data_IF_736811989126
#
_entry.id   IF_736811989126
#
_cell.length_a   1.000
_cell.length_b   1.000
_cell.length_c   1.000
_cell.angle_alpha   90.00
_cell.angle_beta   90.00
_cell.angle_gamma   90.00
#
_symmetry.space_group_name_H-M   'P 1'
#
loop_
_entity.id
_entity.type
_entity.pdbx_description
1 polymer ?
#
# COMPACT_ATOMS: atom_id res chain seq x y z
N UNK A 1 20.48 -3.38 4.85
CA UNK A 1 20.25 -2.43 4.40
C UNK A 1 19.73 -1.46 6.21
N UNK A 2 18.63 -1.94 6.48
CA UNK A 2 18.50 -0.88 7.67
C UNK A 2 19.69 -1.14 9.11
N UNK A 3 20.39 -2.09 9.15
CA UNK A 3 21.34 -2.21 10.21
C UNK A 3 22.80 -1.66 9.80
N UNK A 4 22.99 -1.91 8.44
CA UNK A 4 23.80 -1.19 7.92
C UNK A 4 23.79 0.23 7.77
N UNK A 5 23.05 0.82 7.40
CA UNK A 5 22.41 2.17 7.65
C UNK A 5 22.74 2.77 9.25
N UNK A 6 22.07 2.24 10.17
CA UNK A 6 22.74 2.29 11.39
C UNK A 6 24.13 2.33 12.10
N UNK A 7 24.92 1.09 11.26
CA UNK A 7 26.23 1.48 11.27
C UNK A 7 27.04 2.64 10.66
N UNK A 8 26.35 2.95 9.58
CA UNK A 8 26.95 4.09 8.95
C UNK A 8 27.28 5.07 9.70
N UNK A 9 26.04 5.15 10.12
CA UNK A 9 25.72 6.69 11.22
C UNK A 9 26.37 6.63 12.45
N UNK A 10 27.43 5.75 13.08
CA UNK A 10 28.16 5.43 13.93
C UNK A 10 27.70 4.93 14.80
N UNK A 11 25.93 3.73 14.82
CA UNK A 11 25.54 3.52 16.24
C UNK A 11 26.84 2.00 16.97
N UNK A 12 26.56 1.73 17.77
CA UNK A 12 26.97 0.45 18.21
C UNK A 12 26.99 -0.53 17.91
N UNK A 13 27.71 -2.11 17.04
CA UNK A 13 26.86 -3.35 16.34
C UNK A 13 26.10 -4.14 17.37
N UNK A 14 26.68 -4.06 18.58
CA UNK A 14 25.70 -4.89 19.96
C UNK A 14 24.37 -4.15 20.40
N UNK A 15 24.10 -2.88 20.05
CA UNK A 15 23.09 -2.01 20.53
C UNK A 15 21.59 -2.25 19.27
N UNK A 16 22.52 -3.12 17.75
CA UNK A 16 21.52 -2.82 16.42
C UNK A 16 21.08 -4.65 16.81
N UNK A 17 19.45 -4.81 16.71
CA UNK A 17 18.98 -6.42 16.88
C UNK A 17 18.52 -6.09 15.41
N UNK A 18 18.63 -7.53 14.22
CA UNK A 18 17.89 -7.70 13.31
C UNK A 18 16.58 -8.62 13.61
N UNK A 19 15.47 -7.95 13.63
CA UNK A 19 14.31 -8.76 13.96
C UNK A 19 13.27 -9.04 13.40
N UNK A 20 13.45 -8.75 12.65
CA UNK A 20 12.41 -8.81 11.36
C UNK A 20 11.44 -7.43 11.39
N UNK A 21 10.33 -7.43 10.90
CA UNK A 21 9.39 -6.53 10.56
C UNK A 21 7.83 -6.97 11.06
N UNK A 22 7.46 -6.23 12.49
CA UNK A 22 6.04 -6.83 13.21
C UNK A 22 4.74 -6.75 12.29
N UNK A 23 5.08 -6.10 11.25
CA UNK A 23 3.66 -5.86 10.02
C UNK A 23 3.71 -7.61 9.75
N UNK A 24 4.39 -8.07 9.61
CA UNK A 24 4.26 -9.38 9.25
C UNK A 24 3.29 -10.28 10.28
N UNK A 25 4.17 -9.83 11.53
CA UNK A 25 2.81 -10.70 12.57
C UNK A 25 1.62 -10.28 12.36
N UNK A 26 1.47 -8.85 12.75
CA UNK A 26 0.35 -8.51 12.61
C UNK A 26 -0.77 -9.14 11.27
N UNK A 27 -0.39 -9.25 10.02
CA UNK A 27 -0.91 -9.77 8.84
C UNK A 27 -1.62 -11.01 9.27
N UNK A 28 -0.55 -11.68 10.11
CA UNK A 28 -1.02 -13.26 10.05
C UNK A 28 -2.22 -13.32 11.32
N UNK A 29 -2.70 -12.33 12.06
CA UNK A 29 -3.70 -12.04 12.92
C UNK A 29 -4.98 -11.41 12.12
N UNK A 30 -4.65 -10.61 11.19
CA UNK A 30 -5.58 -9.73 10.18
C UNK A 30 -6.25 -10.79 9.39
N UNK A 31 -5.94 -11.29 8.14
CA UNK A 31 -6.26 -12.09 7.41
C UNK A 31 -7.59 -13.40 8.13
N UNK A 32 -8.16 -13.19 7.18
CA UNK A 32 -9.42 -14.28 7.38
C UNK A 32 -9.79 -14.98 5.92
N UNK A 33 -10.35 -16.65 6.06
CA UNK A 33 -10.53 -17.12 4.85
C UNK A 33 -11.12 -16.44 4.32
N UNK A 34 -12.18 -16.45 4.86
CA UNK A 34 -14.07 -16.32 5.17
C UNK A 34 -14.76 -14.80 4.70
N UNK A 35 -12.93 -13.83 4.63
CA UNK A 35 -13.34 -12.77 4.64
C UNK A 35 -14.25 -11.91 3.34
N UNK A 36 -15.65 -11.44 3.97
CA UNK A 36 -16.35 -10.86 2.31
C UNK A 36 -16.30 -9.31 3.16
N UNK A 37 -16.88 -8.33 1.78
CA UNK A 37 -16.77 -6.96 2.37
C UNK A 37 -17.93 -6.52 0.86
N UNK A 38 -18.50 -5.47 0.72
CA UNK A 38 -19.12 -5.49 -0.47
C UNK A 38 -18.43 -4.54 -1.66
N UNK A 39 -17.32 -3.99 -1.96
CA UNK A 39 -16.44 -3.89 -2.47
C UNK A 39 -15.95 -4.97 -3.30
N UNK A 40 -15.70 -5.91 -2.17
CA UNK A 40 -15.25 -7.07 -2.99
C UNK A 40 -15.89 -7.78 -3.66
N UNK A 41 -17.20 -7.85 -2.98
CA UNK A 41 -18.33 -8.34 -3.70
C UNK A 41 -18.84 -7.43 -5.17
N UNK A 42 -18.87 -6.40 -5.22
CA UNK A 42 -18.69 -5.77 -6.71
C UNK A 42 -17.72 -6.19 -7.24
N UNK A 43 -16.34 -5.90 -6.95
CA UNK A 43 -15.30 -6.67 -7.59
C UNK A 43 -15.71 -8.06 -8.30
N UNK A 44 -15.92 -8.45 -7.60
CA UNK A 44 -16.67 -9.97 -7.79
C UNK A 44 -15.48 -10.79 -8.78
N UNK A 45 -15.08 -11.37 -9.82
CA UNK A 45 -14.46 -12.15 -10.53
C UNK A 45 -12.98 -11.31 -11.15
N UNK A 46 -13.53 -10.09 -10.92
CA UNK A 46 -12.40 -8.72 -11.70
C UNK A 46 -11.28 -9.54 -10.64
N UNK A 47 -10.03 -8.71 -11.57
CA UNK A 47 -8.81 -8.22 -11.26
C UNK A 47 -8.99 -6.78 -10.29
N UNK A 48 -8.37 -7.03 -9.19
CA UNK A 48 -8.09 -5.35 -8.73
C UNK A 48 -7.12 -4.49 -8.34
N UNK A 49 -7.11 -3.04 -8.53
CA UNK A 49 -5.82 -2.41 -7.85
C UNK A 49 -6.63 -1.86 -6.43
N UNK A 50 -5.69 -2.17 -5.47
CA UNK A 50 -6.08 -1.46 -4.48
C UNK A 50 -5.05 -0.18 -4.41
N UNK A 51 -5.29 1.14 -4.34
CA UNK A 51 -4.72 2.21 -3.99
C UNK A 51 -4.44 2.87 -2.99
N UNK A 52 -3.52 3.55 -2.41
CA UNK A 52 -3.38 4.12 -1.31
C UNK A 52 -2.63 5.59 -1.91
N UNK A 53 -2.69 6.63 -1.53
CA UNK A 53 -2.03 8.00 -1.98
C UNK A 53 -1.84 8.85 -0.79
N UNK A 54 -1.38 9.12 0.12
CA UNK A 54 -1.55 9.71 1.26
C UNK A 54 -0.28 10.53 1.77
N UNK A 55 0.76 10.55 0.75
CA UNK A 55 2.13 11.23 0.68
C UNK A 55 2.37 12.50 0.47
N UNK A 56 2.74 13.29 1.22
CA UNK A 56 2.53 14.77 1.20
C UNK A 56 3.26 15.62 0.22
N UNK A 57 4.58 14.89 -0.44
CA UNK A 57 4.93 15.14 -1.38
C UNK A 57 4.64 14.61 -2.87
N UNK A 58 3.89 13.65 -2.92
CA UNK A 58 2.70 13.30 -4.13
C UNK A 58 1.65 14.28 -4.23
N UNK A 59 1.20 14.94 -3.71
CA UNK A 59 0.41 15.83 -3.68
C UNK A 59 0.30 16.60 -4.99
N UNK A 60 -0.65 17.15 -5.99
CA UNK A 60 -0.64 17.82 -7.10
C UNK A 60 -0.37 16.85 -8.11
N UNK A 61 0.95 17.47 -8.80
CA UNK A 61 0.73 17.02 -10.23
C UNK A 61 1.05 15.45 -9.87
N UNK A 62 2.29 14.97 -9.08
CA UNK A 62 2.25 13.40 -9.21
C UNK A 62 1.16 12.29 -9.35
N UNK A 63 0.20 12.77 -8.36
CA UNK A 63 -0.77 11.77 -7.82
C UNK A 63 -1.90 12.42 -9.16
N UNK A 64 -1.42 13.18 -9.87
CA UNK A 64 -2.32 13.27 -11.11
C UNK A 64 -1.85 12.34 -12.11
N UNK A 65 -0.56 12.25 -12.50
CA UNK A 65 0.37 11.56 -13.32
C UNK A 65 -0.41 10.21 -12.95
N UNK A 66 -0.12 9.26 -12.18
CA UNK A 66 -1.00 8.07 -10.98
C UNK A 66 -2.23 7.66 -11.61
N UNK A 67 -2.79 8.74 -11.13
CA UNK A 67 -4.40 8.57 -11.53
C UNK A 67 -4.68 8.66 -12.80
N UNK A 68 -4.19 9.04 -13.59
CA UNK A 68 -4.07 9.44 -15.67
C UNK A 68 -3.57 7.87 -15.71
N UNK A 69 -2.52 7.40 -14.95
CA UNK A 69 -2.08 5.91 -15.44
C UNK A 69 -3.26 4.88 -14.89
N UNK A 70 -3.71 5.10 -13.78
CA UNK A 70 -4.52 4.06 -13.50
C UNK A 70 -5.57 3.74 -14.06
N UNK A 71 -6.12 5.17 -14.45
CA UNK A 71 -7.67 4.97 -15.59
C UNK A 71 -6.72 4.52 -16.96
N UNK A 72 -6.12 4.78 -17.47
CA UNK A 72 -5.96 4.04 -18.84
C UNK A 72 -5.51 2.39 -18.60
N UNK A 73 -5.36 2.31 -17.37
CA UNK A 73 -5.46 0.68 -17.03
C UNK A 73 -6.87 0.15 -17.49
N UNK A 74 -7.59 0.62 -16.33
CA UNK A 74 -9.25 0.33 -16.86
C UNK A 74 -9.65 0.38 -17.44
N UNK A 75 -9.88 1.58 -18.44
CA UNK A 75 -9.86 1.83 -19.75
C UNK A 75 -9.81 0.96 -20.87
N UNK A 76 -8.48 0.37 -20.64
CA UNK A 76 -8.32 -0.57 -21.65
C UNK A 76 -8.09 -2.18 -21.37
N UNK A 77 -8.18 -2.99 -19.98
CA UNK A 77 -8.75 -3.94 -19.51
C UNK A 77 -10.42 -3.92 -18.71
N UNK A 78 -11.27 -4.21 -19.44
CA UNK A 78 -12.38 -4.35 -19.19
C UNK A 78 -12.55 -4.93 -17.73
N UNK A 79 -11.80 -6.04 -17.81
CA UNK A 79 -12.14 -7.15 -16.38
C UNK A 79 -10.94 -6.72 -14.99
N UNK A 80 -10.63 -5.37 -15.34
CA UNK A 80 -10.02 -4.53 -14.51
C UNK A 80 -10.76 -3.51 -13.31
N UNK A 81 -10.61 -3.37 -12.29
CA UNK A 81 -11.51 -2.68 -11.31
C UNK A 81 -10.93 -1.72 -10.30
N UNK A 82 -10.89 -0.77 -9.53
CA UNK A 82 -10.20 0.28 -8.81
C UNK A 82 -10.65 0.40 -7.08
N UNK A 83 -10.23 0.20 -6.30
CA UNK A 83 -10.73 0.33 -4.92
C UNK A 83 -9.60 1.40 -4.67
N UNK A 84 -9.85 2.78 -4.26
CA UNK A 84 -9.45 3.89 -3.52
C UNK A 84 -9.89 4.36 -2.15
N UNK A 85 -9.10 3.52 -1.18
CA UNK A 85 -10.05 4.09 0.10
C UNK A 85 -9.42 5.37 0.14
N UNK A 86 -10.04 6.38 0.17
CA UNK A 86 -9.52 7.71 0.22
C UNK A 86 -9.58 8.41 1.84
N UNK A 87 -8.14 8.65 2.17
CA UNK A 87 -8.32 9.17 3.35
C UNK A 87 -9.00 10.24 3.28
N UNK A 88 -9.68 10.92 4.66
CA UNK A 88 -10.05 11.81 4.68
C UNK A 88 -8.80 12.96 5.44
N UNK A 89 -8.26 13.60 4.43
CA UNK A 89 -7.72 15.31 4.77
C UNK A 89 -8.31 15.33 5.92
N UNK A 90 -7.38 15.13 7.31
CA UNK A 90 -7.66 16.31 8.28
C UNK A 90 -6.83 17.14 8.48
N UNK A 91 -7.64 18.10 7.92
CA UNK A 91 -6.85 19.85 7.72
C UNK A 91 -5.46 19.99 8.89
#
# INVERSE_FOLDING_TARGET
>A
LSKDNLLREGKTPESIFVTGNTAIDALQTTIQEDYTHPELEWIGESRFILITAHRRENLGEPMRHMFRAIRRIIEEYSDVKAIYPIHMNPR
#
